data_IF_955221148122
#
_entry.id   IF_955221148122
#
_cell.length_a   1.000
_cell.length_b   1.000
_cell.length_c   1.000
_cell.angle_alpha   90.00
_cell.angle_beta   90.00
_cell.angle_gamma   90.00
#
_symmetry.space_group_name_H-M   'P 1'
#
loop_
_entity.id
_entity.type
_entity.pdbx_description
1 polymer ?
#
# COMPACT_ATOMS: atom_id res chain seq x y z
N UNK A 1 -4.92 11.50 -10.10
CA UNK A 1 -5.74 10.18 -9.30
C UNK A 1 -6.81 11.43 -9.08
N UNK A 2 -8.20 10.62 -9.19
CA UNK A 2 -9.53 11.53 -9.35
C UNK A 2 -10.09 11.19 -7.61
N UNK A 3 -11.19 11.86 -7.04
CA UNK A 3 -11.87 11.98 -5.75
C UNK A 3 -11.72 10.09 -5.62
N UNK A 4 -12.88 9.85 -6.38
CA UNK A 4 -13.57 8.44 -6.41
C UNK A 4 -12.38 7.53 -6.22
N UNK A 5 -11.25 7.55 -6.81
CA UNK A 5 -10.06 6.75 -6.87
C UNK A 5 -9.19 6.78 -5.29
N UNK A 6 -9.39 7.62 -4.74
CA UNK A 6 -9.25 8.50 -3.14
C UNK A 6 -9.91 7.21 -2.38
N UNK A 7 -11.40 7.70 -2.61
CA UNK A 7 -12.34 7.08 -1.31
C UNK A 7 -12.28 5.59 -1.95
N UNK A 8 -11.94 4.91 -3.32
CA UNK A 8 -11.91 3.60 -3.47
C UNK A 8 -10.48 3.06 -2.75
N UNK A 9 -9.63 3.46 -3.39
CA UNK A 9 -7.87 3.54 -1.86
C UNK A 9 -8.65 3.08 -0.64
N UNK A 10 -8.64 3.90 -0.20
CA UNK A 10 -9.10 4.16 1.42
C UNK A 10 -10.17 3.17 1.76
N UNK A 11 -11.11 3.12 1.26
CA UNK A 11 -11.79 1.25 1.45
C UNK A 11 -10.94 0.75 1.69
N UNK A 12 -10.40 -0.07 0.22
CA UNK A 12 -9.58 -0.72 0.13
C UNK A 12 -8.60 -1.17 1.47
N UNK A 13 -7.99 -0.19 1.49
CA UNK A 13 -6.99 0.24 2.69
C UNK A 13 -7.34 -0.49 3.94
N UNK A 14 -8.48 0.19 4.25
CA UNK A 14 -8.98 -0.25 5.53
C UNK A 14 -9.04 -1.29 5.59
N UNK A 15 -10.02 -2.17 4.32
CA UNK A 15 -9.77 -3.48 4.31
C UNK A 15 -9.07 -4.41 4.56
N UNK A 16 -7.63 -3.78 4.90
CA UNK A 16 -6.29 -4.32 5.16
C UNK A 16 -5.43 -4.82 4.04
N UNK A 17 -6.28 -3.77 2.52
CA UNK A 17 -4.94 -4.98 1.50
C UNK A 17 -3.84 -3.62 1.67
N UNK A 18 -2.38 -4.22 1.21
CA UNK A 18 -1.28 -3.43 1.26
C UNK A 18 -1.54 -1.89 -0.02
N UNK A 19 -1.03 -1.11 0.53
CA UNK A 19 -0.96 -0.15 -0.61
C UNK A 19 -0.24 -0.49 -2.13
N UNK A 20 0.29 -1.04 -1.89
CA UNK A 20 1.04 -2.02 -3.80
C UNK A 20 0.17 -2.58 -3.91
N UNK A 21 -0.56 -3.30 -3.39
CA UNK A 21 -1.83 -4.06 -3.74
C UNK A 21 -2.62 -3.08 -4.46
N UNK A 22 -3.27 -2.32 -3.64
CA UNK A 22 -4.31 -1.24 -4.09
C UNK A 22 -3.84 -0.65 -5.69
N UNK A 23 -2.43 -0.06 -5.44
CA UNK A 23 -2.27 0.04 -6.69
C UNK A 23 -2.10 -0.64 -7.61
N UNK A 24 -1.66 -1.79 -7.76
CA UNK A 24 -1.87 -2.43 -9.20
C UNK A 24 -3.23 -2.70 -9.87
N UNK A 25 -4.09 -2.41 -8.37
CA UNK A 25 -5.80 -2.75 -9.10
C UNK A 25 -6.21 -1.43 -9.78
N UNK A 26 -5.90 -0.50 -8.99
CA UNK A 26 -6.36 0.95 -9.57
C UNK A 26 -5.14 1.13 -10.82
N UNK A 27 -4.11 0.56 -11.32
CA UNK A 27 -3.12 1.36 -12.23
C UNK A 27 -2.40 2.49 -11.50
N UNK A 28 -1.97 2.23 -10.50
CA UNK A 28 -1.68 3.69 -9.96
C UNK A 28 -0.25 2.71 -8.90
N UNK A 29 1.23 3.93 -9.21
CA UNK A 29 2.04 3.14 -8.33
C UNK A 29 1.98 3.89 -6.65
N UNK A 30 2.45 2.32 -5.86
CA UNK A 30 2.15 2.42 -4.26
C UNK A 30 2.39 3.92 -4.02
N UNK A 31 3.39 4.86 -4.38
CA UNK A 31 4.26 6.39 -4.05
C UNK A 31 2.82 7.22 -3.95
N UNK A 32 1.81 6.99 -5.88
CA UNK A 32 0.95 7.52 -5.78
C UNK A 32 -0.39 7.37 -4.45
N UNK A 33 -0.74 6.20 -4.39
CA UNK A 33 -1.36 5.61 -3.42
C UNK A 33 -1.49 6.05 -2.21
N UNK A 34 -0.11 5.93 -1.67
CA UNK A 34 0.30 6.42 -0.14
C UNK A 34 0.78 7.74 -0.25
N UNK A 35 0.84 8.63 -0.98
CA UNK A 35 0.65 9.90 -1.02
C UNK A 35 -0.92 10.48 -1.11
N UNK A 36 -2.26 9.91 -1.60
CA UNK A 36 -3.37 9.74 -1.87
C UNK A 36 -3.82 9.52 -0.63
N UNK A 37 -3.83 8.29 -0.01
CA UNK A 37 -4.29 8.17 1.11
C UNK A 37 -3.47 9.12 2.57
N UNK A 38 -2.09 9.36 2.39
CA UNK A 38 -1.94 10.76 3.66
C UNK A 38 -2.96 12.13 3.29
N UNK A 39 -3.08 12.13 2.20
CA UNK A 39 -3.87 13.48 1.43
C UNK A 39 -5.41 13.31 1.85
N UNK A 40 -5.84 12.27 2.47
CA UNK A 40 -6.95 12.21 2.99
C UNK A 40 -7.50 11.83 4.45
N UNK A 41 -6.20 12.11 5.17
CA UNK A 41 -5.48 11.83 6.15
C UNK A 41 -5.97 10.00 7.30
N UNK A 42 -5.42 9.12 6.25
CA UNK A 42 -5.63 7.85 6.62
C UNK A 42 -4.24 8.03 7.21
N UNK A 43 -4.32 7.20 8.53
CA UNK A 43 -3.22 7.08 9.35
C UNK A 43 -2.48 5.49 8.58
N UNK A 44 -1.17 5.82 7.59
CA UNK A 44 -0.75 5.13 7.20
C UNK A 44 0.23 4.02 8.11
N UNK A 45 -0.49 2.71 8.26
CA UNK A 45 -0.06 1.34 9.55
C UNK A 45 1.66 1.87 8.62
N UNK A 46 2.34 2.22 9.79
CA UNK A 46 4.04 1.99 10.05
C UNK A 46 4.19 0.33 9.71
N UNK A 47 4.37 0.41 8.03
CA UNK A 47 4.71 -0.45 7.61
C UNK A 47 6.15 -1.38 8.81
N UNK A 48 5.81 -2.68 9.20
CA UNK A 48 6.62 -3.46 10.37
C UNK A 48 8.05 -3.17 9.66
N UNK A 49 8.70 -2.30 9.89
CA UNK A 49 10.18 -2.16 9.26
C UNK A 49 10.62 -3.44 8.59
N UNK A 50 10.93 -3.38 7.34
CA UNK A 50 11.85 -5.02 6.95
C UNK A 50 12.72 -5.14 7.94
N UNK A 51 12.01 -6.70 8.59
CA UNK A 51 12.71 -7.04 8.95
C UNK A 51 13.84 -8.09 7.49
N UNK A 52 14.72 -7.44 7.25
CA UNK A 52 16.01 -8.06 7.23
C UNK A 52 15.59 -9.23 6.76
N UNK A 53 15.74 -9.38 5.01
CA UNK A 53 15.73 -10.84 4.36
C UNK A 53 16.88 -11.32 4.98
N UNK A 54 16.54 -12.48 5.71
CA UNK A 54 16.92 -13.01 6.14
C UNK A 54 18.08 -13.96 5.25
N UNK A 55 19.40 -14.08 4.83
CA UNK A 55 19.74 -14.99 3.65
C UNK A 55 19.57 -16.63 4.12
N UNK A 56 18.76 -17.09 4.34
CA UNK A 56 18.78 -18.48 4.39
C UNK A 56 18.18 -19.40 3.46
N UNK A 57 18.27 -20.19 2.51
CA UNK A 57 19.52 -21.19 2.40
C UNK A 57 18.25 -22.38 1.96
N UNK A 58 18.70 -22.72 0.66
CA UNK A 58 17.91 -24.00 -0.31
C UNK A 58 18.19 -24.21 -1.60
N UNK A 59 19.77 -25.02 -1.10
CA UNK A 59 20.21 -25.97 -2.38
C UNK A 59 19.25 -26.81 -2.58
N UNK A 60 19.58 -27.38 -3.52
CA UNK A 60 19.02 -28.65 -4.11
C UNK A 60 18.88 -28.73 -5.79
#
# INVERSE_FOLDING_TARGET
MTDTHVALAAALYEQGLSSAAIGQRLGFDNHTILKALRGCGVAIRRAASPRQKDHTGGVT
#
